data_IF_019866826925
#
_entry.id   IF_019866826925
#
_cell.length_a   1.000
_cell.length_b   1.000
_cell.length_c   1.000
_cell.angle_alpha   90.00
_cell.angle_beta   90.00
_cell.angle_gamma   90.00
#
_symmetry.space_group_name_H-M   'P 1'
#
loop_
_entity.id
_entity.type
_entity.pdbx_description
1 polymer ?
#
# COMPACT_ATOMS: atom_id res chain seq x y z
N UNK A 1 1.71 -4.67 -9.87
CA UNK A 1 0.88 -3.47 -10.53
C UNK A 1 -0.18 -4.19 -11.64
N UNK A 2 1.01 -4.52 -12.81
CA UNK A 2 0.36 -5.27 -14.01
C UNK A 2 -0.68 -6.54 -13.77
N UNK A 3 -0.22 -7.21 -12.53
CA UNK A 3 -1.07 -8.67 -12.25
C UNK A 3 -2.31 -8.76 -11.46
N UNK A 4 -2.51 -6.98 -11.02
CA UNK A 4 -3.99 -6.57 -10.64
C UNK A 4 -4.37 -6.29 -11.67
N UNK A 5 -4.69 -5.72 -12.54
CA UNK A 5 -5.39 -5.65 -13.92
C UNK A 5 -6.23 -7.15 -14.19
N UNK A 6 -5.49 -8.22 -13.89
CA UNK A 6 -6.22 -9.51 -14.54
C UNK A 6 -6.43 -10.09 -13.78
N UNK A 7 -7.01 -9.57 -12.45
CA UNK A 7 -7.61 -10.64 -11.65
C UNK A 7 -9.34 -10.15 -11.56
N UNK A 8 -9.94 -11.06 -11.73
CA UNK A 8 -11.41 -10.81 -11.56
C UNK A 8 -11.64 -10.48 -10.23
N UNK A 9 -12.75 -9.31 -10.08
CA UNK A 9 -13.43 -9.63 -8.50
C UNK A 9 -14.38 -10.32 -7.79
N UNK A 10 -14.79 -10.54 -9.21
CA UNK A 10 -16.29 -11.34 -8.65
C UNK A 10 -15.59 -12.67 -7.64
N UNK A 11 -14.61 -13.34 -8.54
CA UNK A 11 -13.83 -14.28 -8.38
C UNK A 11 -13.15 -14.71 -7.30
N UNK A 12 -12.58 -13.87 -7.10
CA UNK A 12 -11.93 -13.37 -5.71
C UNK A 12 -12.87 -13.36 -4.19
N UNK A 13 -13.85 -12.78 -4.13
CA UNK A 13 -14.81 -12.23 -3.57
C UNK A 13 -15.59 -13.72 -3.21
N UNK A 14 -15.96 -14.44 -4.02
CA UNK A 14 -16.91 -15.53 -4.26
C UNK A 14 -15.47 -16.74 -3.42
N UNK A 15 -14.21 -16.74 -3.43
CA UNK A 15 -13.17 -17.31 -3.23
C UNK A 15 -13.22 -17.38 -1.25
N UNK A 16 -13.21 -16.24 -1.15
CA UNK A 16 -13.39 -15.66 0.75
C UNK A 16 -14.64 -15.86 0.51
N UNK A 17 -15.81 -15.67 0.27
CA UNK A 17 -16.83 -15.95 1.14
C UNK A 17 -17.29 -17.39 1.03
N UNK A 18 -16.20 -18.33 0.40
CA UNK A 18 -16.09 -19.77 0.48
C UNK A 18 -15.32 -20.23 2.08
N UNK A 19 -14.07 -18.72 2.47
CA UNK A 19 -13.61 -19.48 3.57
C UNK A 19 -13.44 -18.62 4.82
N UNK A 20 -14.34 -17.70 4.52
CA UNK A 20 -14.45 -16.65 5.81
C UNK A 20 -15.78 -17.05 6.93
N UNK A 21 -16.03 -16.71 8.10
CA UNK A 21 -17.33 -17.12 8.91
C UNK A 21 -18.21 -16.33 8.35
N UNK A 22 -18.28 -14.61 8.38
CA UNK A 22 -19.00 -14.16 7.24
C UNK A 22 -18.95 -13.66 5.75
N UNK A 23 -19.54 -13.47 5.17
CA UNK A 23 -19.72 -13.26 3.85
C UNK A 23 -19.77 -11.65 3.49
N UNK A 24 -18.92 -11.28 2.73
CA UNK A 24 -18.71 -9.69 2.10
C UNK A 24 -19.33 -9.59 0.85
N UNK A 25 -20.20 -8.41 0.84
CA UNK A 25 -20.54 -8.35 -0.87
C UNK A 25 -19.89 -7.24 -1.27
N UNK A 26 -18.85 -6.39 -0.87
CA UNK A 26 -18.28 -5.42 -1.13
C UNK A 26 -16.86 -5.38 -1.40
N UNK A 27 -16.42 -6.90 -1.77
CA UNK A 27 -14.76 -7.04 -1.62
C UNK A 27 -14.14 -7.01 -3.00
N UNK A 28 -15.62 -7.36 -3.97
CA UNK A 28 -15.48 -6.97 -5.71
C UNK A 28 -15.47 -5.48 -6.43
N UNK A 29 -16.23 -4.70 -5.48
CA UNK A 29 -16.45 -3.54 -5.99
C UNK A 29 -15.22 -2.80 -5.27
N UNK A 30 -14.45 -2.93 -4.08
CA UNK A 30 -13.48 -2.67 -3.46
C UNK A 30 -12.05 -2.98 -4.18
N UNK A 31 -11.72 -3.93 -4.74
CA UNK A 31 -10.86 -4.33 -5.58
C UNK A 31 -10.76 -3.63 -7.50
N UNK A 32 -12.10 -3.12 -7.54
CA UNK A 32 -12.37 -2.09 -8.58
C UNK A 32 -11.92 -1.00 -8.63
N UNK A 33 -12.38 -0.45 -6.98
CA UNK A 33 -12.03 0.93 -6.44
C UNK A 33 -10.31 1.01 -6.61
N UNK A 34 -10.01 0.03 -5.95
CA UNK A 34 -8.58 0.19 -5.38
C UNK A 34 -7.64 0.28 -6.93
N UNK A 35 -8.17 -0.38 -7.90
CA UNK A 35 -7.49 -0.75 -8.96
C UNK A 35 -7.42 0.62 -9.85
N UNK A 36 -8.93 1.61 -9.71
CA UNK A 36 -8.86 2.83 -10.84
C UNK A 36 -8.29 4.10 -9.51
N UNK A 37 -8.42 3.93 -8.72
CA UNK A 37 -7.80 5.01 -7.62
C UNK A 37 -5.84 4.54 -7.78
N UNK A 38 -5.54 3.64 -8.09
CA UNK A 38 -4.23 3.38 -8.03
C UNK A 38 -3.52 4.10 -6.78
N UNK A 39 -3.79 4.48 -6.02
CA UNK A 39 -3.46 5.32 -4.43
C UNK A 39 -1.74 4.57 -3.77
N UNK A 40 -1.16 3.58 -4.40
CA UNK A 40 -0.10 2.73 -4.48
C UNK A 40 0.99 3.78 -5.07
N UNK A 41 0.44 4.14 -6.37
CA UNK A 41 1.73 4.63 -7.32
C UNK A 41 1.48 6.27 -7.49
N UNK A 42 0.69 6.78 -6.07
CA UNK A 42 1.50 7.82 -6.01
C UNK A 42 2.45 7.57 -4.33
N UNK A 43 2.70 6.41 -3.55
CA UNK A 43 4.12 6.40 -3.87
C UNK A 43 5.71 6.55 -4.10
N UNK A 44 4.96 6.96 -5.52
CA UNK A 44 6.48 6.48 -6.31
C UNK A 44 6.51 8.28 -6.79
N UNK A 45 5.32 9.20 -6.30
CA UNK A 45 5.95 10.70 -6.20
C UNK A 45 5.82 11.23 -5.51
N UNK A 46 7.13 11.88 -4.97
CA UNK A 46 7.44 12.05 -3.34
C UNK A 46 6.46 12.78 -2.85
N UNK A 47 5.92 14.15 -3.62
CA UNK A 47 4.74 15.20 -3.30
C UNK A 47 3.49 14.69 -2.89
N UNK A 48 2.88 13.43 -3.66
CA UNK A 48 1.99 12.93 -3.32
C UNK A 48 2.27 11.92 -1.67
N UNK A 49 3.39 11.17 -1.86
CA UNK A 49 4.40 10.41 -0.53
C UNK A 49 3.98 11.51 0.54
N UNK A 50 4.59 13.00 0.78
CA UNK A 50 4.30 13.41 1.82
C UNK A 50 3.06 14.22 1.77
N UNK A 51 2.20 13.99 0.96
CA UNK A 51 0.69 14.19 1.20
C UNK A 51 0.46 12.75 1.97
N UNK A 52 0.53 11.81 1.75
CA UNK A 52 0.16 10.61 2.58
C UNK A 52 0.42 10.30 3.56
N UNK A 53 1.77 11.09 3.83
CA UNK A 53 2.65 11.13 5.17
C UNK A 53 2.12 11.81 5.90
N UNK A 54 1.87 13.00 5.79
CA UNK A 54 1.05 13.98 6.41
C UNK A 54 -0.49 13.35 6.83
N UNK A 55 -0.93 12.46 6.20
CA UNK A 55 -2.35 12.00 6.82
C UNK A 55 -2.25 10.83 8.38
N UNK A 56 -0.82 10.19 7.70
CA UNK A 56 -0.48 9.34 9.03
C UNK A 56 -0.24 9.87 9.96
N UNK A 57 0.61 11.05 9.67
CA UNK A 57 0.92 12.10 10.98
C UNK A 57 -0.15 12.58 11.96
N UNK A 58 -1.34 13.24 11.11
CA UNK A 58 -2.23 13.29 11.23
C UNK A 58 -3.09 12.69 12.67
N UNK A 59 -3.41 11.14 12.05
CA UNK A 59 -3.98 10.55 12.68
C UNK A 59 -3.67 9.67 13.83
N UNK A 60 -1.77 9.80 13.79
CA UNK A 60 -1.18 9.92 15.68
C UNK A 60 -1.33 11.08 16.04
N UNK A 61 -1.49 12.51 15.99
CA UNK A 61 -1.44 13.80 16.45
C UNK A 61 -0.37 14.15 16.28
N UNK A 62 0.44 13.64 15.15
CA UNK A 62 1.78 14.62 14.77
C UNK A 62 1.19 15.88 13.90
N UNK A 63 1.97 16.92 14.02
CA UNK A 63 2.24 18.26 12.95
C UNK A 63 2.78 17.30 11.80
N UNK A 64 2.21 18.42 10.62
CA UNK A 64 2.22 17.89 9.51
C UNK A 64 4.03 18.19 9.35
N UNK A 65 4.85 17.94 8.04
CA UNK A 65 5.86 17.89 7.43
C UNK A 65 6.03 19.60 6.95
N UNK A 66 6.87 20.16 6.57
CA UNK A 66 6.69 21.32 5.61
C UNK A 66 7.05 20.56 4.55
N UNK A 67 6.60 21.31 3.42
CA UNK A 67 6.67 21.02 1.97
C UNK A 67 7.90 20.39 1.23
N UNK A 68 8.96 20.94 1.61
CA UNK A 68 10.37 20.85 1.51
C UNK A 68 11.01 19.81 1.77
N UNK A 69 10.12 19.35 3.02
CA UNK A 69 10.19 17.92 2.94
C UNK A 69 10.58 16.46 1.88
N UNK A 70 9.80 16.83 0.97
CA UNK A 70 9.48 16.01 -0.62
C UNK A 70 10.84 15.58 -0.91
N UNK A 71 11.52 16.73 -1.11
CA UNK A 71 12.98 16.05 -1.70
C UNK A 71 14.23 15.37 -0.45
N UNK A 72 13.59 15.41 0.46
CA UNK A 72 14.28 14.43 1.69
C UNK A 72 13.57 12.80 1.42
N UNK A 73 11.91 12.46 0.99
CA UNK A 73 11.59 11.52 0.74
C UNK A 73 12.51 10.71 -0.84
N UNK A 74 12.69 10.93 -1.18
CA UNK A 74 13.60 10.64 -2.77
C UNK A 74 15.13 10.39 -2.05
N UNK A 75 15.84 11.35 -1.52
CA UNK A 75 16.90 10.55 -0.32
C UNK A 75 16.73 9.33 0.41
N UNK A 76 16.05 9.10 1.36
CA UNK A 76 15.56 8.31 2.17
C UNK A 76 14.82 6.97 1.48
N UNK A 77 13.85 7.23 0.24
CA UNK A 77 14.08 5.88 -0.51
C UNK A 77 14.85 4.97 -0.81
N UNK A 78 16.16 5.69 -1.18
CA UNK A 78 17.54 5.30 -1.53
C UNK A 78 18.09 4.29 -0.28
N UNK A 79 18.08 5.07 0.80
CA UNK A 79 18.95 4.61 1.74
C UNK A 79 17.65 3.77 2.65
N UNK A 80 16.83 3.83 2.65
CA UNK A 80 15.85 2.26 2.69
C UNK A 80 16.11 1.46 1.96
N UNK A 81 15.87 1.30 0.59
CA UNK A 81 16.57 0.39 0.08
C UNK A 81 17.64 -0.57 0.18
N UNK A 82 18.83 0.26 0.35
CA UNK A 82 20.02 -0.49 0.40
C UNK A 82 19.86 -1.18 2.40
N UNK A 83 18.67 -0.82 3.03
CA UNK A 83 18.65 -1.51 4.16
C UNK A 83 17.13 -2.33 4.41
N UNK A 84 16.57 -2.89 3.05
CA UNK A 84 15.45 -3.77 2.96
C UNK A 84 15.36 -4.73 3.96
N UNK A 85 16.73 -5.66 3.68
CA UNK A 85 16.60 -7.31 4.32
C UNK A 85 17.08 -6.67 5.82
N UNK A 86 17.46 -5.52 6.43
CA UNK A 86 17.44 -5.49 7.95
C UNK A 86 16.41 -4.92 8.62
N UNK A 87 15.19 -3.94 7.24
CA UNK A 87 14.03 -3.72 8.29
C UNK A 87 12.79 -4.69 7.87
N UNK A 88 13.10 -5.80 6.96
CA UNK A 88 12.37 -6.82 6.33
C UNK A 88 13.18 -7.83 6.39
N UNK A 89 13.24 -8.36 7.31
CA UNK A 89 14.09 -9.50 7.37
C UNK A 89 13.47 -10.84 6.59
N UNK A 90 14.26 -11.44 5.36
CA UNK A 90 13.21 -12.83 5.07
C UNK A 90 13.15 -13.82 5.44
N UNK A 91 13.39 -13.88 6.71
CA UNK A 91 13.00 -15.01 7.69
C UNK A 91 11.59 -14.74 7.99
N UNK A 92 11.07 -13.64 8.48
CA UNK A 92 9.76 -13.11 8.93
C UNK A 92 8.55 -13.57 8.18
N UNK A 93 8.97 -12.66 6.67
CA UNK A 93 8.21 -12.40 5.40
C UNK A 93 7.78 -13.78 4.21
N UNK A 94 8.72 -14.92 4.41
CA UNK A 94 8.85 -16.17 3.63
C UNK A 94 7.66 -16.43 3.19
N UNK A 95 7.16 -16.76 2.54
CA UNK A 95 5.68 -17.48 2.18
C UNK A 95 6.23 -18.80 2.27
N UNK A 96 5.85 -19.95 2.85
CA UNK A 96 6.51 -21.54 2.75
C UNK A 96 5.88 -21.81 1.09
N UNK A 97 6.11 -22.28 0.48
CA UNK A 97 6.29 -22.65 -0.84
C UNK A 97 5.50 -23.52 -0.96
#
# INVERSE_FOLDING_TARGET
>A
WRVLGDVDPLAVEAAINRMARQPTERLAWFIDLFRREQFLRCYSDDGRLLTRLNQVLSRVRLSPLPPKSASMLAVAREIIRQRVDDLLPPEHFSMPR
#
